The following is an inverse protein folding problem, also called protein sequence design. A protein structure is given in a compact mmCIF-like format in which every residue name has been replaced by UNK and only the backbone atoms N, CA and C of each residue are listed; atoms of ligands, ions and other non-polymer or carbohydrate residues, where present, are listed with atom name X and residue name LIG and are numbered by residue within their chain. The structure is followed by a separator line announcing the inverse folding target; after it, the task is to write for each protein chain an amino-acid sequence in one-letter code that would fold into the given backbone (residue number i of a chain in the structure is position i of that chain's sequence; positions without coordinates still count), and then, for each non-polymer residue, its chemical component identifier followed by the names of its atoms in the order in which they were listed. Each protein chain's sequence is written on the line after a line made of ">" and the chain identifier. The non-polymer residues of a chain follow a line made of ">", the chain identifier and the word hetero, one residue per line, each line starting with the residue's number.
data_IF_835841672376
#
_entry.id   IF_835841672376
#
_cell.length_a   1.000
_cell.length_b   1.000
_cell.length_c   1.000
_cell.angle_alpha   90.00
_cell.angle_beta   90.00
_cell.angle_gamma   90.00
#
_symmetry.space_group_name_H-M   'P 1'
#
loop_
_entity.id
_entity.type
_entity.pdbx_description
1 polymer ?
#
# COMPACT_ATOMS: atom_id res chain seq x y z
N UNK A 1 -46.28 -13.20 -37.68
CA UNK A 1 -45.99 -12.76 -36.03
C UNK A 1 -46.04 -13.73 -35.55
N UNK A 2 -44.46 -14.35 -35.18
CA UNK A 2 -44.28 -15.15 -34.31
C UNK A 2 -43.63 -14.87 -33.09
N UNK A 3 -44.23 -15.09 -31.97
CA UNK A 3 -43.91 -14.62 -30.33
C UNK A 3 -43.06 -15.45 -29.92
N UNK A 4 -41.84 -14.62 -29.52
CA UNK A 4 -40.88 -15.50 -28.63
C UNK A 4 -41.58 -15.47 -27.09
N UNK A 5 -42.16 -16.57 -27.05
CA UNK A 5 -41.90 -16.64 -25.57
C UNK A 5 -40.90 -17.00 -24.70
N UNK A 6 -40.30 -16.31 -24.11
CA UNK A 6 -38.43 -16.42 -23.71
C UNK A 6 -39.18 -16.69 -22.67
N UNK A 7 -39.04 -17.76 -21.79
CA UNK A 7 -38.50 -18.74 -20.99
C UNK A 7 -37.48 -17.89 -19.86
N UNK A 8 -37.97 -16.97 -18.87
CA UNK A 8 -37.24 -16.76 -17.86
C UNK A 8 -37.34 -17.55 -16.99
N UNK A 9 -36.17 -18.54 -17.08
CA UNK A 9 -36.19 -19.72 -16.07
C UNK A 9 -34.42 -19.45 -15.71
N UNK A 10 -33.98 -18.64 -14.78
CA UNK A 10 -32.99 -18.27 -14.30
C UNK A 10 -33.20 -17.65 -12.84
N UNK A 11 -33.64 -18.55 -12.16
CA UNK A 11 -33.08 -18.09 -10.70
C UNK A 11 -32.96 -18.99 -9.85
N UNK A 12 -32.03 -19.33 -9.48
CA UNK A 12 -31.62 -20.39 -8.52
C UNK A 12 -32.15 -20.11 -7.69
N UNK A 13 -33.19 -21.42 -7.12
CA UNK A 13 -33.76 -21.58 -5.95
C UNK A 13 -32.96 -21.93 -4.87
N UNK A 14 -31.85 -21.20 -4.29
CA UNK A 14 -31.59 -21.12 -3.10
C UNK A 14 -32.24 -21.88 -2.12
N UNK A 15 -31.96 -23.57 -2.24
CA UNK A 15 -32.27 -24.15 -1.51
C UNK A 15 -32.25 -23.89 0.36
N UNK A 16 -33.22 -23.56 1.21
CA UNK A 16 -32.90 -23.23 2.40
C UNK A 16 -32.52 -24.09 3.18
N UNK A 17 -31.23 -24.01 3.18
CA UNK A 17 -30.30 -25.29 4.35
C UNK A 17 -30.95 -25.79 5.76
N UNK A 18 -32.50 -26.06 5.93
CA UNK A 18 -32.41 -25.92 7.12
C UNK A 18 -31.57 -26.61 8.08
N UNK A 19 -30.88 -25.55 8.87
CA UNK A 19 -29.98 -25.92 10.03
C UNK A 19 -31.02 -26.39 10.87
N UNK A 20 -30.83 -27.86 10.89
CA UNK A 20 -31.62 -28.77 12.12
C UNK A 20 -31.01 -28.69 13.57
N UNK A 21 -29.90 -28.28 13.62
CA UNK A 21 -29.61 -28.23 14.70
C UNK A 21 -28.45 -27.11 15.36
N UNK A 22 -29.40 -25.86 16.12
CA UNK A 22 -28.89 -24.49 16.43
C UNK A 22 -27.95 -24.55 16.98
N UNK A 23 -27.00 -24.91 17.31
CA UNK A 23 -25.25 -24.95 18.26
C UNK A 23 -25.26 -23.72 17.86
N UNK A 24 -25.78 -22.77 19.56
CA UNK A 24 -24.54 -21.61 19.64
C UNK A 24 -23.58 -21.58 19.25
N UNK A 25 -23.37 -20.95 17.87
CA UNK A 25 -21.93 -20.96 17.58
C UNK A 25 -20.78 -20.40 18.02
N UNK A 26 -21.54 -18.84 19.21
CA UNK A 26 -20.78 -18.52 20.19
C UNK A 26 -20.73 -19.18 21.57
N UNK A 27 -20.83 -19.40 21.71
CA UNK A 27 -20.70 -20.67 23.14
C UNK A 27 -19.43 -21.98 22.46
N UNK A 28 -19.61 -22.35 21.55
CA UNK A 28 -18.34 -23.31 20.56
C UNK A 28 -17.81 -22.45 20.60
N UNK A 29 -17.75 -21.21 19.89
CA UNK A 29 -16.38 -20.34 19.62
C UNK A 29 -15.57 -20.30 20.89
N UNK A 30 -16.12 -19.75 22.22
CA UNK A 30 -15.41 -19.16 23.05
C UNK A 30 -14.90 -20.43 24.17
N UNK A 31 -15.50 -21.56 23.99
CA UNK A 31 -14.50 -23.06 24.12
C UNK A 31 -13.63 -23.51 23.59
N UNK A 32 -13.85 -23.16 21.80
CA UNK A 32 -12.91 -23.61 21.26
C UNK A 32 -11.11 -22.40 21.36
N UNK A 33 -11.71 -21.38 21.60
CA UNK A 33 -10.41 -19.97 21.97
C UNK A 33 -10.15 -20.56 23.08
N UNK A 34 -10.46 -20.69 23.96
CA UNK A 34 -10.26 -21.65 25.68
C UNK A 34 -9.10 -22.74 25.17
N UNK A 35 -9.06 -23.76 24.53
CA UNK A 35 -8.64 -25.00 24.21
C UNK A 35 -7.86 -24.35 23.35
N UNK A 36 -7.99 -23.71 22.33
CA UNK A 36 -6.74 -22.92 21.65
C UNK A 36 -5.64 -22.05 22.31
N UNK A 37 -5.94 -21.88 23.44
CA UNK A 37 -5.02 -20.93 24.37
C UNK A 37 -4.33 -22.06 25.17
N UNK A 38 -4.83 -23.37 25.34
CA UNK A 38 -4.41 -24.26 26.76
C UNK A 38 -3.82 -25.15 25.89
N UNK A 39 -4.03 -25.54 24.60
CA UNK A 39 -2.72 -25.92 24.24
C UNK A 39 -1.66 -25.48 23.19
N UNK A 40 -1.98 -24.21 23.33
CA UNK A 40 -0.87 -23.43 22.61
C UNK A 40 -0.17 -22.87 23.48
N UNK A 41 -0.23 -23.05 25.07
CA UNK A 41 0.02 -22.26 26.03
C UNK A 41 1.46 -24.25 26.64
N UNK A 42 2.74 -24.24 26.72
CA UNK A 42 3.02 -25.44 26.77
C UNK A 42 2.94 -25.88 28.27
N UNK A 43 2.17 -25.17 29.13
CA UNK A 43 1.51 -26.02 30.01
C UNK A 43 0.62 -27.09 30.09
N UNK A 44 0.03 -27.48 29.11
CA UNK A 44 -1.12 -28.73 28.86
C UNK A 44 0.36 -29.66 29.01
N UNK A 45 1.42 -29.55 27.93
CA UNK A 45 2.49 -30.67 28.30
C UNK A 45 2.90 -30.82 29.29
N UNK A 46 3.14 -30.00 30.09
CA UNK A 46 3.53 -29.99 31.27
C UNK A 46 2.77 -30.96 32.52
N UNK A 47 1.47 -30.37 32.55
CA UNK A 47 0.58 -30.91 33.70
C UNK A 47 0.67 -32.51 32.83
N UNK A 48 0.09 -32.88 31.42
CA UNK A 48 0.40 -34.56 30.80
C UNK A 48 1.86 -35.27 31.20
N UNK A 49 2.83 -34.44 31.41
CA UNK A 49 3.99 -35.29 31.54
C UNK A 49 3.77 -35.83 33.23
N UNK A 50 3.32 -34.46 33.82
CA UNK A 50 3.54 -34.51 35.05
C UNK A 50 2.27 -36.09 35.94
N UNK A 51 1.12 -35.82 34.91
CA UNK A 51 0.36 -37.32 35.24
C UNK A 51 0.86 -38.05 34.85
N UNK A 52 1.43 -38.46 33.81
CA UNK A 52 1.72 -40.23 33.24
C UNK A 52 3.40 -40.63 34.17
N UNK A 53 3.57 -39.05 34.71
CA UNK A 53 5.01 -39.93 35.64
C UNK A 53 4.04 -40.70 37.08
N UNK A 54 3.11 -39.60 38.10
CA UNK A 54 2.87 -39.77 38.93
C UNK A 54 1.92 -41.19 38.59
N UNK A 55 1.20 -41.55 37.71
CA UNK A 55 1.01 -42.70 37.36
C UNK A 55 2.30 -44.15 37.38
N UNK A 56 2.61 -43.56 36.39
CA UNK A 56 4.07 -44.55 36.70
C UNK A 56 4.38 -44.88 38.26
N UNK A 57 4.96 -44.03 38.59
CA UNK A 57 5.35 -44.04 40.00
C UNK A 57 4.50 -44.46 41.30
N UNK A 58 3.29 -44.48 40.96
CA UNK A 58 2.00 -45.17 41.62
C UNK A 58 1.52 -45.98 41.72
N UNK A 59 2.22 -46.48 40.58
CA UNK A 59 1.69 -47.66 39.75
C UNK A 59 3.25 -49.26 40.23
N UNK A 60 4.52 -48.31 40.49
CA UNK A 60 5.50 -49.23 40.66
C UNK A 60 5.66 -49.61 42.34
N UNK A 61 5.03 -48.32 43.20
CA UNK A 61 5.17 -47.89 44.33
C UNK A 61 3.30 -49.16 45.22
N UNK A 62 2.45 -49.60 44.10
CA UNK A 62 1.47 -50.60 44.66
C UNK A 62 1.96 -51.38 44.18
N UNK A 63 2.84 -52.16 45.08
CA UNK A 63 3.48 -53.42 44.67
C UNK A 63 2.72 -54.49 45.03
N UNK A 64 1.63 -54.46 46.13
CA UNK A 64 0.94 -55.91 45.99
C UNK A 64 -0.81 -55.59 45.67
N UNK A 65 -1.03 -54.68 44.70
CA UNK A 65 -2.08 -54.57 43.95
C UNK A 65 -2.31 -54.41 42.53
N UNK A 66 -1.19 -54.00 41.70
CA UNK A 66 -0.52 -54.02 40.26
C UNK A 66 -1.70 -53.65 39.63
N UNK A 67 -2.29 -52.68 39.48
CA UNK A 67 -3.54 -52.07 39.11
C UNK A 67 -3.43 -52.15 37.56
N UNK A 68 -2.14 -51.78 36.94
CA UNK A 68 -1.72 -51.55 35.67
C UNK A 68 -0.35 -52.31 35.57
N UNK A 69 -0.13 -53.54 35.32
CA UNK A 69 1.25 -53.93 35.28
C UNK A 69 1.91 -54.01 34.13
N UNK A 70 2.94 -53.85 33.94
CA UNK A 70 3.91 -53.11 32.44
C UNK A 70 3.79 -54.29 31.66
N UNK A 71 2.97 -53.87 30.28
CA UNK A 71 3.08 -52.71 29.84
C UNK A 71 2.27 -51.62 29.52
N UNK A 72 1.69 -51.38 30.72
CA UNK A 72 0.60 -50.06 31.12
C UNK A 72 -0.65 -50.17 30.30
N UNK A 73 -1.27 -50.92 30.10
CA UNK A 73 -2.23 -51.58 29.37
C UNK A 73 -3.65 -50.29 29.82
N UNK A 74 -3.83 -49.74 30.75
CA UNK A 74 -5.08 -49.04 30.91
C UNK A 74 -4.50 -47.52 30.78
N UNK A 75 -3.31 -47.30 30.70
CA UNK A 75 -2.51 -46.07 30.36
C UNK A 75 -2.54 -45.90 28.87
N UNK A 76 -2.20 -47.10 28.07
CA UNK A 76 -2.33 -47.41 26.72
C UNK A 76 -3.95 -47.28 25.64
N UNK A 77 -4.70 -47.33 26.73
CA UNK A 77 -6.00 -47.61 26.22
C UNK A 77 -6.99 -46.29 26.55
N UNK A 78 -6.38 -45.63 27.70
CA UNK A 78 -6.53 -43.89 28.26
C UNK A 78 -6.01 -43.01 26.59
N UNK A 79 -4.80 -43.32 26.57
CA UNK A 79 -4.35 -42.42 25.39
C UNK A 79 -4.98 -42.43 23.82
N UNK A 80 -5.14 -44.18 23.69
CA UNK A 80 -6.17 -44.57 22.52
C UNK A 80 -6.85 -44.04 22.43
N UNK A 81 -8.33 -43.62 23.80
CA UNK A 81 -9.38 -43.49 23.78
C UNK A 81 -9.16 -41.30 23.83
N UNK A 82 -7.93 -41.02 24.38
CA UNK A 82 -8.04 -39.81 24.38
C UNK A 82 -7.50 -39.11 22.57
N UNK A 83 -6.90 -40.09 22.03
CA UNK A 83 -6.66 -39.63 20.69
C UNK A 83 -7.72 -39.63 19.82
N UNK A 84 -8.63 -40.81 19.69
CA UNK A 84 -9.88 -40.49 19.28
C UNK A 84 -10.50 -39.66 19.73
N UNK A 85 -10.99 -39.02 20.43
CA UNK A 85 -11.71 -38.14 20.85
C UNK A 85 -11.23 -36.72 20.37
N UNK A 86 -9.77 -36.61 20.54
CA UNK A 86 -8.72 -35.22 20.24
C UNK A 86 -9.41 -35.38 18.20
N UNK A 87 -9.60 -36.25 17.42
CA UNK A 87 -9.56 -35.84 16.22
C UNK A 87 -11.01 -34.86 15.70
N UNK A 88 -12.33 -35.47 16.31
CA UNK A 88 -13.10 -34.70 15.98
C UNK A 88 -13.26 -33.40 16.07
N UNK A 89 -12.94 -33.46 17.71
CA UNK A 89 -12.55 -31.77 18.56
C UNK A 89 -11.39 -31.40 17.41
N UNK A 90 -10.24 -31.64 17.35
CA UNK A 90 -9.33 -30.64 16.55
C UNK A 90 -10.53 -30.26 14.78
N UNK A 91 -10.86 -31.35 14.21
CA UNK A 91 -12.05 -30.79 12.72
C UNK A 91 -12.83 -29.47 12.76
N UNK A 92 -13.62 -29.84 14.43
CA UNK A 92 -14.84 -28.81 15.25
C UNK A 92 -13.34 -27.35 15.08
N UNK A 93 -12.94 -27.30 15.69
CA UNK A 93 -11.50 -26.87 15.58
C UNK A 93 -11.17 -25.68 14.63
N UNK A 94 -10.51 -26.56 13.52
CA UNK A 94 -10.19 -26.17 12.01
C UNK A 94 -11.45 -25.78 11.50
N UNK A 95 -12.61 -26.22 10.87
CA UNK A 95 -13.70 -25.78 10.53
C UNK A 95 -14.17 -24.68 10.65
N UNK A 96 -13.77 -23.88 12.08
CA UNK A 96 -14.03 -22.27 12.16
C UNK A 96 -13.19 -21.54 12.07
N UNK A 97 -11.40 -22.45 11.81
CA UNK A 97 -10.43 -21.55 11.75
C UNK A 97 -10.73 -21.11 10.08
N UNK A 98 -11.00 -22.18 9.41
CA UNK A 98 -11.49 -21.96 8.00
C UNK A 98 -12.36 -20.96 7.61
N UNK A 99 -13.35 -20.85 8.08
CA UNK A 99 -14.01 -19.92 8.12
C UNK A 99 -14.10 -18.75 8.55
N UNK A 100 -13.06 -18.36 9.56
CA UNK A 100 -12.68 -17.45 9.94
C UNK A 100 -11.80 -16.77 8.62
N UNK A 101 -10.36 -17.71 8.40
CA UNK A 101 -9.62 -17.52 7.41
C UNK A 101 -10.38 -16.95 6.14
N UNK A 102 -11.65 -17.30 5.66
CA UNK A 102 -12.12 -17.35 4.24
C UNK A 102 -12.52 -15.96 4.35
N UNK A 103 -13.49 -15.73 5.53
CA UNK A 103 -13.90 -13.99 5.97
C UNK A 103 -12.53 -13.29 5.87
N UNK A 104 -11.79 -13.39 6.02
CA UNK A 104 -10.47 -12.58 6.09
C UNK A 104 -9.89 -12.30 4.69
N UNK A 105 -9.93 -13.32 3.66
CA UNK A 105 -9.19 -13.62 2.60
C UNK A 105 -10.38 -13.18 1.52
N UNK A 106 -11.52 -13.09 1.99
CA UNK A 106 -12.76 -12.52 0.89
C UNK A 106 -12.63 -10.80 1.35
N UNK A 107 -12.65 -10.42 2.37
CA UNK A 107 -12.24 -8.96 2.65
C UNK A 107 -11.36 -8.22 2.63
N UNK A 108 -9.92 -8.78 2.34
CA UNK A 108 -8.61 -8.61 1.64
C UNK A 108 -8.74 -8.75 -0.21
N UNK A 109 -9.24 -9.45 -0.39
CA UNK A 109 -9.41 -9.32 -1.58
C UNK A 109 -10.76 -8.05 -2.37
N UNK A 110 -11.70 -7.67 -1.73
CA UNK A 110 -12.44 -6.77 -1.85
C UNK A 110 -11.55 -5.68 -1.59
N UNK A 111 -10.42 -5.04 -0.44
CA UNK A 111 -9.53 -4.19 -0.66
C UNK A 111 -8.72 -4.31 -1.53
N UNK A 112 -8.26 -4.56 -1.80
CA UNK A 112 -7.07 -5.45 -3.05
C UNK A 112 -8.05 -4.28 -3.91
N UNK A 113 -9.06 -5.45 -4.69
CA UNK A 113 -9.98 -4.39 -5.47
C UNK A 113 -10.12 -2.89 -5.66
N UNK A 114 -11.09 -2.43 -4.63
CA UNK A 114 -10.46 -1.36 -4.21
C UNK A 114 -9.42 -0.34 -4.26
N UNK A 115 -8.17 -1.03 -3.71
CA UNK A 115 -7.23 -0.45 -3.82
C UNK A 115 -6.77 -0.05 -5.21
N UNK A 116 -6.65 -1.22 -5.87
CA UNK A 116 -6.32 -1.18 -7.36
C UNK A 116 -7.36 0.08 -8.20
N UNK A 117 -9.14 0.13 -8.11
CA UNK A 117 -9.75 1.56 -8.35
C UNK A 117 -9.11 2.56 -8.13
N UNK A 118 -8.67 2.67 -7.22
CA UNK A 118 -8.40 3.97 -6.44
C UNK A 118 -6.86 4.42 -7.34
N UNK A 119 -5.96 3.69 -7.48
CA UNK A 119 -4.60 3.44 -8.16
C UNK A 119 -5.01 3.92 -9.45
N UNK A 120 -5.34 2.99 -10.30
CA UNK A 120 -6.25 3.61 -11.81
C UNK A 120 -7.13 4.60 -11.93
N UNK A 121 -7.66 5.25 -10.84
CA UNK A 121 -8.47 6.57 -11.49
C UNK A 121 -7.32 7.71 -10.78
N UNK A 122 -6.26 7.59 -9.80
CA UNK A 122 -5.58 8.20 -9.64
C UNK A 122 -4.08 8.90 -10.80
N UNK A 123 -4.13 7.38 -11.46
CA UNK A 123 -3.27 7.71 -12.73
C UNK A 123 -3.97 8.13 -14.50
N UNK A 124 -5.21 8.21 -13.93
CA UNK A 124 -5.67 8.70 -15.15
C UNK A 124 -5.99 10.25 -15.22
N UNK A 125 -6.49 10.63 -14.02
CA UNK A 125 -6.29 11.79 -13.12
C UNK A 125 -4.79 12.61 -13.61
N UNK A 126 -4.09 12.00 -12.71
CA UNK A 126 -2.10 12.65 -12.84
C UNK A 126 -2.39 12.90 -14.46
N UNK A 127 -2.68 11.44 -15.34
CA UNK A 127 -2.41 11.82 -16.78
C UNK A 127 -3.11 13.03 -17.16
N UNK A 128 -4.37 13.08 -16.92
CA UNK A 128 -5.58 14.30 -17.47
C UNK A 128 -4.89 15.19 -17.02
N UNK A 129 -4.52 15.45 -16.19
CA UNK A 129 -3.64 16.74 -15.55
C UNK A 129 -2.83 17.17 -16.24
N UNK A 130 -1.40 15.67 -16.51
CA UNK A 130 -0.29 16.10 -17.36
C UNK A 130 -0.25 16.52 -18.85
N UNK A 131 -1.70 16.37 -19.39
CA UNK A 131 -2.10 16.55 -20.74
C UNK A 131 -2.68 18.29 -20.83
N UNK A 132 -3.35 18.45 -19.75
CA UNK A 132 -3.82 20.04 -19.88
C UNK A 132 -2.69 20.49 -19.27
N UNK A 133 -1.68 20.34 -18.31
CA UNK A 133 -0.33 20.88 -18.27
C UNK A 133 0.43 21.04 -19.18
N UNK A 134 0.70 19.96 -19.89
CA UNK A 134 1.76 20.28 -20.61
C UNK A 134 1.30 20.57 -22.17
N UNK A 135 -0.10 20.99 -22.61
CA UNK A 135 -0.16 21.65 -23.66
C UNK A 135 -0.25 23.22 -23.89
N UNK A 136 -0.46 23.41 -22.88
CA UNK A 136 -0.61 25.09 -22.18
C UNK A 136 0.10 26.15 -21.63
N UNK A 137 0.79 25.36 -20.77
CA UNK A 137 1.78 26.07 -19.81
C UNK A 137 3.25 26.04 -20.15
N UNK A 138 3.68 25.07 -20.72
CA UNK A 138 4.72 25.19 -21.62
C UNK A 138 4.89 26.21 -23.00
N UNK A 139 4.66 25.30 -23.89
CA UNK A 139 4.75 26.26 -24.94
C UNK A 139 4.83 27.48 -25.41
N UNK A 140 3.65 28.34 -24.86
CA UNK A 140 2.46 29.39 -24.89
C UNK A 140 3.64 30.25 -24.01
N UNK A 141 3.67 29.66 -22.63
CA UNK A 141 4.75 30.50 -21.84
C UNK A 141 5.94 30.75 -22.05
N UNK A 142 6.78 29.52 -23.01
CA UNK A 142 8.06 29.77 -23.63
C UNK A 142 8.14 30.77 -24.22
N UNK A 143 7.13 30.40 -25.20
CA UNK A 143 7.36 31.84 -26.52
C UNK A 143 7.40 33.04 -25.79
N UNK A 144 5.87 33.11 -25.30
CA UNK A 144 5.88 34.17 -24.39
C UNK A 144 6.92 35.08 -23.58
N UNK A 145 7.70 34.66 -23.01
CA UNK A 145 8.78 34.60 -22.12
C UNK A 145 9.43 34.71 -23.23
N UNK A 146 10.29 34.27 -24.06
CA UNK A 146 11.42 34.89 -25.41
C UNK A 146 10.85 36.13 -26.12
N UNK A 147 9.54 35.97 -26.20
CA UNK A 147 9.15 37.12 -27.11
C UNK A 147 9.23 38.63 -26.01
N UNK A 148 9.05 38.84 -24.71
CA UNK A 148 8.95 39.49 -23.89
C UNK A 148 10.55 39.59 -23.33
N UNK A 149 11.55 38.50 -24.04
CA UNK A 149 12.99 38.95 -23.55
C UNK A 149 13.42 39.48 -24.70
N UNK A 150 12.62 39.62 -26.12
CA UNK A 150 13.72 39.98 -27.28
C UNK A 150 13.21 41.52 -27.13
N UNK A 151 11.85 41.93 -26.92
CA UNK A 151 11.50 43.32 -26.80
C UNK A 151 12.15 43.64 -25.99
N UNK A 152 12.57 43.83 -24.68
CA UNK A 152 13.34 43.85 -23.51
C UNK A 152 15.07 44.49 -23.95
N UNK A 153 15.25 43.66 -24.88
CA UNK A 153 16.25 43.79 -25.40
C UNK A 153 16.57 44.57 -26.79
N UNK A 154 15.58 44.73 -27.45
CA UNK A 154 15.44 45.73 -28.29
C UNK A 154 14.93 46.88 -27.74
N UNK A 155 14.37 47.06 -26.82
CA UNK A 155 14.21 48.68 -26.21
C UNK A 155 15.40 49.15 -25.64
N UNK A 156 16.56 48.02 -24.87
CA UNK A 156 17.69 48.46 -24.31
C UNK A 156 18.66 48.96 -25.49
N UNK A 157 18.49 48.55 -26.65
CA UNK A 157 19.49 48.89 -27.65
C UNK A 157 18.70 50.10 -28.53
N UNK A 158 17.43 50.40 -28.75
CA UNK A 158 16.96 51.60 -29.05
C UNK A 158 16.90 52.72 -28.13
N UNK A 159 17.22 52.60 -26.70
CA UNK A 159 17.93 53.57 -25.62
C UNK A 159 19.35 53.74 -25.93
N UNK A 160 20.10 52.58 -25.94
CA UNK A 160 21.18 53.07 -26.04
C UNK A 160 21.63 54.16 -27.36
N UNK A 161 21.28 53.56 -28.90
CA UNK A 161 21.41 54.36 -29.51
C UNK A 161 20.69 55.79 -29.64
N UNK A 162 19.79 55.96 -28.80
CA UNK A 162 19.44 57.47 -27.97
C UNK A 162 20.45 58.00 -27.46
N UNK A 163 20.67 57.66 -26.46
CA UNK A 163 21.93 57.95 -25.68
C UNK A 163 23.28 58.40 -26.40
N UNK A 164 23.51 57.65 -27.47
CA UNK A 164 24.85 57.98 -28.34
C UNK A 164 24.37 59.04 -29.18
N UNK A 165 23.26 59.02 -29.90
CA UNK A 165 22.30 60.15 -30.37
C UNK A 165 22.57 61.57 -29.73
N UNK A 166 22.07 61.27 -28.69
CA UNK A 166 21.80 62.70 -27.60
C UNK A 166 23.61 63.51 -27.37
N UNK A 167 24.61 62.25 -27.16
CA UNK A 167 25.91 62.59 -26.27
C UNK A 167 26.85 63.51 -27.94
N UNK A 168 26.44 62.65 -28.99
CA UNK A 168 27.05 63.00 -30.22
C UNK A 168 26.52 64.74 -30.75
N UNK A 169 25.11 65.00 -30.72
CA UNK A 169 24.68 65.96 -30.42
C UNK A 169 24.90 67.19 -29.35
N UNK A 170 25.14 66.86 -28.70
CA UNK A 170 25.60 67.53 -27.04
C UNK A 170 27.30 67.92 -27.62
N UNK A 171 27.99 67.25 -27.89
CA UNK A 171 29.33 67.03 -28.89
C UNK A 171 29.42 67.98 -29.41
N UNK A 172 28.68 68.00 -30.48
CA UNK A 172 28.61 68.79 -32.08
C UNK A 172 28.09 70.32 -31.60
N UNK A 173 27.14 70.53 -30.43
CA UNK A 173 26.97 71.78 -30.03
C UNK A 173 28.08 72.61 -29.21
N UNK A 174 28.79 71.90 -28.55
CA UNK A 174 29.86 72.07 -27.85
C UNK A 174 31.05 72.89 -28.97
N UNK A 175 31.11 72.08 -29.68
CA UNK A 175 32.15 72.06 -30.80
C UNK A 175 31.63 73.78 -31.55
N UNK A 176 30.40 73.84 -31.75
CA UNK A 176 29.91 74.85 -32.66
C UNK A 176 30.06 76.16 -31.45
N UNK A 177 29.80 76.43 -30.13
CA UNK A 177 30.12 77.12 -29.33
C UNK A 177 31.36 77.70 -28.76
N UNK A 178 32.42 76.96 -28.63
CA UNK A 178 34.08 76.91 -28.76
C UNK A 178 34.55 76.80 -29.46
N UNK A 179 35.23 77.54 -30.64
CA UNK A 179 35.87 76.94 -31.40
C UNK A 179 37.50 77.27 -31.17
N UNK A 180 37.69 76.86 -30.00
CA UNK A 180 39.23 76.70 -29.68
C UNK A 180 39.61 76.38 -29.01
N UNK A 181 39.19 74.71 -28.77
CA UNK A 181 40.02 73.59 -28.23
C UNK A 181 40.20 72.83 -29.02
N UNK A 182 40.25 72.62 -30.23
CA UNK A 182 41.71 71.68 -30.67
C UNK A 182 42.98 71.52 -30.31
N UNK A 183 42.95 70.42 -29.63
CA UNK A 183 44.51 70.15 -28.84
C UNK A 183 45.45 70.80 -29.94
N UNK A 184 46.45 71.66 -30.25
CA UNK A 184 47.55 71.62 -31.48
C UNK A 184 48.65 71.72 -30.65
N UNK A 185 49.26 70.30 -30.52
CA UNK A 185 50.71 70.09 -31.03
C UNK A 185 50.86 68.42 -30.60
N UNK A 186 51.34 67.63 -30.92
CA UNK A 186 52.53 67.84 -31.95
C UNK A 186 52.90 66.47 -32.62
N UNK A 187 52.96 66.21 -33.84
CA UNK A 187 54.44 65.36 -34.86
C UNK A 187 55.58 66.07 -34.18
N UNK A 188 56.29 65.01 -33.41
CA UNK A 188 57.85 65.11 -33.82
C UNK A 188 58.34 63.60 -32.95
N UNK A 189 58.50 62.45 -33.84
CA UNK A 189 59.88 62.38 -33.59
C UNK A 189 60.37 62.32 -32.79
N UNK A 190 60.99 60.75 -32.19
CA UNK A 190 61.91 60.20 -32.26
C UNK A 190 62.42 59.32 -33.24
N UNK A 191 63.56 59.68 -33.72
CA UNK A 191 64.98 58.13 -34.51
C UNK A 191 66.05 58.03 -33.22
N UNK A 192 65.81 57.15 -32.87
CA UNK A 192 67.06 55.91 -32.73
C UNK A 192 66.48 54.48 -32.74
#
# INVERSE_FOLDING_TARGET
>A
MAEYNRTELDTPVAGQRRKLINIDGDKVGAFAEKVARFFGTGEYLFWQTVFVFVWVVLNIIGWDYKWDPYPFILLNLAFSTQAAYAAPLILLAQNRQEDRDRVIVAEDRRRSEQTKADTEFLARELASVRLAVGDTATRDYLRHELDSIRELIERLDAKIEDEWANRRQEQASELKENPLTTPRHGASQDAE
#
